data_IF_375669364598
#
_entry.id   IF_375669364598
#
_cell.length_a   1.000
_cell.length_b   1.000
_cell.length_c   1.000
_cell.angle_alpha   90.00
_cell.angle_beta   90.00
_cell.angle_gamma   90.00
#
_symmetry.space_group_name_H-M   'P 1'
#
loop_
_entity.id
_entity.type
_entity.pdbx_description
1 polymer ?
#
# COMPACT_ATOMS: atom_id res chain seq x y z
N UNK A 1 -12.76 32.76 26.79
CA UNK A 1 -11.99 31.28 27.33
C UNK A 1 -12.39 30.23 26.81
N UNK A 2 -13.33 29.48 26.76
CA UNK A 2 -14.05 28.37 26.36
C UNK A 2 -13.56 28.07 24.21
N UNK A 3 -14.21 29.71 23.92
CA UNK A 3 -14.16 30.06 23.01
C UNK A 3 -12.92 29.91 21.91
N UNK A 4 -11.91 30.03 22.52
CA UNK A 4 -10.29 30.11 22.04
C UNK A 4 -10.23 28.57 22.10
N UNK A 5 -10.33 27.77 23.32
CA UNK A 5 -10.19 26.42 23.33
C UNK A 5 -11.04 25.33 22.51
N UNK A 6 -11.90 25.83 21.97
CA UNK A 6 -12.78 24.94 20.79
C UNK A 6 -12.16 25.56 19.48
N UNK A 7 -11.81 26.61 19.35
CA UNK A 7 -10.97 26.40 17.94
C UNK A 7 -9.31 26.01 17.83
N UNK A 8 -8.82 26.23 18.61
CA UNK A 8 -7.45 24.81 19.16
C UNK A 8 -7.73 23.58 19.15
N UNK A 9 -9.11 23.10 19.89
CA UNK A 9 -9.54 21.47 19.80
C UNK A 9 -9.74 21.66 18.10
N UNK A 10 -10.44 22.20 17.32
CA UNK A 10 -10.91 22.02 16.10
C UNK A 10 -9.79 22.23 14.91
N UNK A 11 -8.26 22.97 15.11
CA UNK A 11 -7.39 22.72 14.28
C UNK A 11 -6.90 21.98 14.68
N UNK A 12 -6.56 20.97 16.00
CA UNK A 12 -5.73 20.12 16.04
C UNK A 12 -6.86 18.85 15.48
N UNK A 13 -8.20 18.68 15.52
CA UNK A 13 -8.75 18.04 14.57
C UNK A 13 -8.30 17.58 13.26
N UNK A 14 -8.54 19.03 12.71
CA UNK A 14 -8.26 19.04 11.34
C UNK A 14 -7.13 18.73 11.08
N UNK A 15 -6.21 18.77 11.16
CA UNK A 15 -4.48 18.77 11.36
C UNK A 15 -3.96 16.70 11.60
N UNK A 16 -5.08 16.25 12.87
CA UNK A 16 -4.88 15.03 12.49
C UNK A 16 -5.86 14.25 11.70
N UNK A 17 -6.86 14.81 11.36
CA UNK A 17 -8.00 14.09 10.60
C UNK A 17 -7.47 14.06 8.76
N UNK A 18 -6.69 15.16 8.39
CA UNK A 18 -6.02 15.49 7.55
C UNK A 18 -4.91 14.36 7.07
N UNK A 19 -4.28 14.37 8.04
CA UNK A 19 -2.94 12.94 8.19
C UNK A 19 -3.58 11.98 7.99
N UNK A 20 -4.60 11.42 8.67
CA UNK A 20 -5.31 9.99 9.14
C UNK A 20 -5.65 9.70 7.51
N UNK A 21 -6.79 11.60 6.92
CA UNK A 21 -6.96 11.05 5.61
C UNK A 21 -6.48 10.55 4.68
N UNK A 22 -4.90 11.12 4.68
CA UNK A 22 -3.89 10.90 3.43
C UNK A 22 -3.05 9.77 3.66
N UNK A 23 -3.03 8.67 5.30
CA UNK A 23 -2.69 7.48 4.95
C UNK A 23 -3.53 6.67 4.27
N UNK A 24 -4.76 6.83 4.87
CA UNK A 24 -6.07 6.04 3.77
C UNK A 24 -6.24 6.17 2.74
N UNK A 25 -6.02 7.21 1.52
CA UNK A 25 -5.95 7.73 0.71
C UNK A 25 -4.58 6.68 -0.31
N UNK A 26 -3.90 7.11 0.59
CA UNK A 26 -2.13 6.29 -0.11
C UNK A 26 -2.60 4.71 -0.20
N UNK A 27 -2.65 4.18 1.35
CA UNK A 27 -3.06 2.92 0.97
C UNK A 27 -4.18 2.10 0.21
N UNK A 28 -5.24 3.28 0.15
CA UNK A 28 -6.52 2.48 -0.94
C UNK A 28 -6.02 2.57 -2.99
N UNK A 29 -5.39 3.71 -2.56
CA UNK A 29 -4.61 3.94 -4.22
C UNK A 29 -3.95 3.08 -4.94
N UNK A 30 -2.09 2.37 -3.63
CA UNK A 30 -1.84 1.46 -3.94
C UNK A 30 -2.51 0.10 -4.48
N UNK A 31 -3.42 -0.30 -3.23
CA UNK A 31 -4.65 -1.73 -3.40
C UNK A 31 -5.15 -1.32 -4.50
N UNK A 32 -5.69 -0.48 -4.78
CA UNK A 32 -6.62 -0.52 -6.54
C UNK A 32 -5.76 -1.15 -7.62
N UNK A 33 -4.80 0.12 -7.73
CA UNK A 33 -3.78 -0.33 -8.67
C UNK A 33 -3.39 -1.44 -8.92
N UNK A 34 -2.79 -1.93 -7.81
CA UNK A 34 -2.38 -3.15 -7.70
C UNK A 34 -3.53 -4.38 -8.09
N UNK A 35 -4.87 -4.66 -7.56
CA UNK A 35 -5.76 -5.31 -7.86
C UNK A 35 -5.74 -5.10 -9.69
N UNK A 36 -5.90 -3.67 -10.18
CA UNK A 36 -5.80 -3.62 -11.46
C UNK A 36 -5.02 -3.80 -12.01
N UNK A 37 -4.10 -3.77 -11.69
CA UNK A 37 -2.29 -4.69 -12.24
C UNK A 37 -2.72 -5.99 -12.54
N UNK A 38 -2.86 -6.78 -11.49
CA UNK A 38 -3.28 -8.13 -11.60
C UNK A 38 -4.51 -8.89 -11.92
N UNK A 39 -5.42 -7.86 -12.30
CA UNK A 39 -6.34 -8.49 -12.84
C UNK A 39 -6.76 -8.82 -14.08
N UNK A 40 -5.77 -6.98 -14.72
CA UNK A 40 -6.04 -6.50 -16.40
C UNK A 40 -4.70 -6.99 -17.26
N UNK A 41 -3.77 -7.34 -16.07
CA UNK A 41 -2.30 -7.06 -16.58
C UNK A 41 -1.48 -8.41 -16.83
N UNK A 42 -1.82 -8.85 -15.91
CA UNK A 42 -1.62 -10.28 -14.90
C UNK A 42 -2.50 -11.80 -15.48
N UNK A 43 -3.82 -11.30 -16.02
CA UNK A 43 -4.84 -12.06 -15.97
C UNK A 43 -4.87 -12.70 -14.73
N UNK A 44 -5.17 -12.39 -13.70
CA UNK A 44 -4.80 -13.08 -12.65
C UNK A 44 -6.67 -13.01 -12.05
N UNK A 45 -7.25 -13.89 -11.75
CA UNK A 45 -9.19 -14.14 -11.37
C UNK A 45 -8.87 -13.26 -10.04
N UNK A 46 -9.78 -12.54 -9.56
CA UNK A 46 -10.01 -11.54 -8.26
C UNK A 46 -10.06 -13.09 -7.46
N UNK A 47 -10.81 -14.15 -7.70
CA UNK A 47 -10.87 -15.42 -6.75
C UNK A 47 -10.16 -16.04 -5.85
N UNK A 48 -8.71 -15.69 -6.98
CA UNK A 48 -7.60 -16.60 -6.79
C UNK A 48 -6.56 -15.70 -5.44
N UNK A 49 -6.93 -14.57 -5.92
CA UNK A 49 -6.05 -13.58 -4.81
C UNK A 49 -6.59 -14.41 -3.40
N UNK A 50 -6.46 -14.65 -2.65
CA UNK A 50 -6.79 -14.76 -0.66
C UNK A 50 -6.62 -13.57 0.13
N UNK A 51 -5.41 -13.23 -0.14
CA UNK A 51 -4.98 -11.96 0.90
C UNK A 51 -4.65 -10.63 -0.28
N UNK A 52 -4.78 -9.04 0.41
CA UNK A 52 -4.41 -8.16 -0.03
C UNK A 52 -4.30 -6.80 0.97
N UNK A 53 -3.30 -6.76 1.48
CA UNK A 53 -2.78 -5.54 2.88
C UNK A 53 -1.57 -4.84 2.39
N UNK A 54 -2.62 -3.50 2.21
CA UNK A 54 -1.85 -2.45 2.28
C UNK A 54 -1.06 -1.95 3.72
N UNK A 55 -0.40 -1.76 3.57
CA UNK A 55 1.09 -1.29 4.66
C UNK A 55 2.03 -0.30 4.46
N UNK A 56 2.25 0.33 5.44
CA UNK A 56 3.15 0.83 5.34
C UNK A 56 5.11 0.35 5.65
N UNK A 57 5.81 0.59 4.61
CA UNK A 57 6.95 -0.08 4.90
C UNK A 57 7.96 0.96 5.77
N UNK A 58 9.16 0.55 5.96
CA UNK A 58 10.34 1.48 6.34
C UNK A 58 11.00 1.81 5.21
N UNK A 59 10.54 1.45 3.94
CA UNK A 59 11.38 1.78 2.42
C UNK A 59 10.92 3.82 2.57
N UNK A 60 11.92 4.62 1.47
CA UNK A 60 11.51 5.38 1.22
C UNK A 60 10.80 5.70 -0.08
N UNK A 61 10.20 7.03 -0.19
CA UNK A 61 9.64 7.15 -1.00
C UNK A 61 7.94 6.24 -1.08
N UNK A 62 7.74 6.32 -2.59
CA UNK A 62 6.62 5.37 -3.19
C UNK A 62 6.68 4.29 -2.29
N UNK A 63 7.88 3.73 -2.42
CA UNK A 63 8.26 2.17 -2.01
C UNK A 63 7.66 2.27 -0.47
N UNK A 64 7.64 3.01 0.40
CA UNK A 64 6.25 3.60 1.52
C UNK A 64 5.91 2.75 1.84
N UNK A 65 4.90 3.03 0.68
CA UNK A 65 3.80 2.47 0.60
C UNK A 65 3.52 1.16 -0.54
N UNK A 66 2.91 -0.01 0.14
CA UNK A 66 2.82 -1.10 -0.43
C UNK A 66 1.82 -2.33 -0.28
N UNK A 67 1.47 -3.11 -1.07
CA UNK A 67 0.81 -3.95 -0.73
C UNK A 67 0.92 -5.22 -0.70
N UNK A 68 0.57 -5.60 0.37
CA UNK A 68 1.18 -7.13 0.46
C UNK A 68 -0.09 -8.70 -0.68
N UNK A 69 0.42 -9.12 -1.03
CA UNK A 69 -0.59 -9.90 -2.00
C UNK A 69 0.03 -11.49 -1.92
N UNK A 70 -1.18 -11.80 -1.15
CA UNK A 70 -1.23 -13.98 -1.46
C UNK A 70 -2.05 -14.55 -2.64
N UNK A 71 -1.62 -15.27 -3.21
CA UNK A 71 -2.52 -16.44 -4.32
C UNK A 71 -2.72 -17.54 -3.70
N UNK A 72 -3.98 -18.11 -3.99
CA UNK A 72 -4.17 -19.56 -3.95
C UNK A 72 -3.10 -20.03 -4.55
N UNK A 73 -3.21 -21.27 -4.70
CA UNK A 73 -1.75 -22.38 -4.25
C UNK A 73 -0.49 -22.04 -4.90
N UNK A 74 -0.05 -20.73 -3.85
CA UNK A 74 1.25 -20.52 -4.08
C UNK A 74 1.65 -20.44 -2.64
N UNK A 75 2.93 -20.93 -2.52
CA UNK A 75 3.02 -20.20 -0.92
C UNK A 75 4.47 -19.14 -0.42
N UNK A 76 3.95 -18.12 -1.52
CA UNK A 76 4.74 -16.65 -1.95
C UNK A 76 3.86 -15.89 -1.41
N UNK A 77 4.17 -14.50 -0.95
CA UNK A 77 3.84 -13.24 -0.62
C UNK A 77 4.33 -12.22 -1.62
N UNK A 78 3.73 -11.82 -2.06
CA UNK A 78 4.48 -10.68 -3.62
C UNK A 78 4.14 -9.42 -2.37
N UNK A 79 5.09 -8.41 -3.05
CA UNK A 79 5.23 -6.86 -2.05
C UNK A 79 4.94 -6.09 -3.58
N UNK A 80 3.86 -5.70 -3.69
CA UNK A 80 3.61 -4.45 -4.65
C UNK A 80 3.59 -2.85 -4.13
N UNK A 81 4.49 -2.39 -4.96
CA UNK A 81 4.23 -0.27 -4.60
C UNK A 81 3.50 0.26 -6.27
N UNK A 82 3.32 1.61 -5.85
CA UNK A 82 3.06 2.27 -7.45
C UNK A 82 4.12 3.20 -7.36
N UNK A 83 4.91 3.63 -8.25
CA UNK A 83 5.71 4.01 -8.77
C UNK A 83 5.26 5.85 -9.26
N UNK A 84 6.10 7.03 -9.34
CA UNK A 84 5.51 8.37 -9.36
C UNK A 84 4.87 8.58 -10.87
N UNK A 85 5.69 7.42 -11.79
CA UNK A 85 4.21 7.52 -13.22
C UNK A 85 3.20 6.65 -13.47
N UNK A 86 2.62 6.32 -12.18
CA UNK A 86 1.17 5.54 -11.68
C UNK A 86 1.80 3.77 -12.20
N UNK A 87 2.35 3.13 -12.22
CA UNK A 87 3.30 1.84 -12.70
C UNK A 87 3.65 1.27 -11.01
N UNK A 88 2.20 -0.02 -11.45
CA UNK A 88 2.89 -1.01 -10.49
C UNK A 88 4.18 -1.86 -10.60
N UNK A 89 4.81 -2.07 -9.41
CA UNK A 89 6.05 -2.76 -9.93
C UNK A 89 5.79 -3.82 -8.98
N UNK A 90 6.70 -5.31 -8.69
CA UNK A 90 6.98 -6.38 -7.84
C UNK A 90 8.33 -5.68 -7.39
N UNK A 91 7.68 -5.56 -5.84
CA UNK A 91 9.15 -4.80 -5.13
C UNK A 91 10.76 -6.46 -4.59
N UNK A 92 9.52 -7.22 -4.21
CA UNK A 92 10.28 -8.15 -3.73
C UNK A 92 8.95 -9.38 -3.29
N UNK A 93 9.35 -10.56 -2.94
CA UNK A 93 8.34 -11.89 -2.46
C UNK A 93 9.10 -12.44 -1.44
N UNK A 94 8.46 -13.19 -0.92
CA UNK A 94 9.00 -13.69 0.43
C UNK A 94 8.42 -15.03 0.31
N UNK A 95 9.57 -16.38 0.28
CA UNK A 95 9.12 -17.72 -0.21
C UNK A 95 9.77 -18.47 1.31
N UNK A 96 9.20 -18.98 1.78
CA UNK A 96 9.45 -19.84 3.22
C UNK A 96 10.46 -19.42 3.90
N UNK A 97 9.45 -17.84 4.54
CA UNK A 97 10.34 -16.74 5.37
C UNK A 97 11.66 -16.00 4.80
N UNK A 98 12.47 -16.20 3.48
CA UNK A 98 13.10 -15.96 2.87
C UNK A 98 12.56 -14.78 1.61
N UNK A 99 13.23 -13.62 2.02
CA UNK A 99 12.91 -12.03 1.15
C UNK A 99 13.58 -12.94 -0.32
N UNK A 100 13.17 -12.49 -1.14
CA UNK A 100 13.80 -12.41 -2.61
C UNK A 100 13.53 -10.90 -3.57
N UNK A 101 14.24 -10.39 -3.56
CA UNK A 101 14.22 -8.70 -4.08
C UNK A 101 14.40 -9.00 -5.27
N UNK A 102 13.25 -8.47 -5.75
CA UNK A 102 13.08 -8.35 -7.50
C UNK A 102 14.01 -7.19 -8.04
N UNK A 103 13.18 -6.09 -7.25
CA UNK A 103 13.60 -4.01 -7.62
C UNK A 103 14.98 -4.24 -7.05
N UNK A 104 16.04 -3.82 -7.56
CA UNK A 104 17.25 -3.37 -6.71
C UNK A 104 17.73 -1.40 -6.84
N UNK A 105 16.86 -1.43 -7.59
CA UNK A 105 16.77 -0.08 -7.33
C UNK A 105 17.24 0.81 -5.61
N UNK A 106 18.19 0.88 -5.47
CA UNK A 106 18.53 1.29 -4.18
C UNK A 106 18.87 3.17 -4.31
#
# INVERSE_FOLDING_TARGET
MVKKIGVILLLLFIVFGSGFGYIQYKKTDVKNSVIEYLTTKKNISKDDIISIEPFFSNLKGNKAWMVSIKLKNDNRTYFYYKNDKGKVILESYTENGIEHIINKEH
#
